data_IF_630590505900
#
_entry.id   IF_630590505900
#
_cell.length_a   1.000
_cell.length_b   1.000
_cell.length_c   1.000
_cell.angle_alpha   90.00
_cell.angle_beta   90.00
_cell.angle_gamma   90.00
#
_symmetry.space_group_name_H-M   'P 1'
#
loop_
_entity.id
_entity.type
_entity.pdbx_description
1 polymer ?
#
# COMPACT_ATOMS: atom_id res chain seq x y z
N UNK A 1 -7.97 17.77 -16.22
CA UNK A 1 -8.76 18.34 -15.11
C UNK A 1 -8.40 19.90 -14.87
N UNK A 2 -7.41 19.79 -13.99
CA UNK A 2 -6.72 21.70 -14.24
C UNK A 2 -6.53 22.32 -15.42
N UNK A 3 -6.22 21.90 -16.26
CA UNK A 3 -5.83 22.08 -17.40
C UNK A 3 -7.44 22.36 -18.40
N UNK A 4 -8.08 22.05 -18.12
CA UNK A 4 -9.55 21.92 -19.05
C UNK A 4 -10.45 23.17 -17.52
N UNK A 5 -10.60 23.12 -16.65
CA UNK A 5 -10.92 24.03 -15.82
C UNK A 5 -9.98 25.46 -16.26
N UNK A 6 -8.72 25.71 -16.51
CA UNK A 6 -8.24 26.77 -16.72
C UNK A 6 -8.85 27.26 -18.29
N UNK A 7 -8.85 26.39 -19.02
CA UNK A 7 -9.62 26.71 -20.56
C UNK A 7 -10.72 27.49 -20.42
N UNK A 8 -11.52 26.85 -19.36
CA UNK A 8 -12.80 27.12 -19.56
C UNK A 8 -12.83 28.43 -18.61
N UNK A 9 -11.89 28.88 -17.59
CA UNK A 9 -11.87 30.17 -17.18
C UNK A 9 -11.47 31.17 -17.86
N UNK A 10 -10.25 30.66 -19.14
CA UNK A 10 -9.60 31.47 -20.08
C UNK A 10 -11.06 32.27 -20.79
N UNK A 11 -11.67 31.27 -21.38
CA UNK A 11 -13.26 31.32 -22.52
C UNK A 11 -13.76 32.31 -21.77
N UNK A 12 -14.44 32.38 -20.58
CA UNK A 12 -14.90 33.43 -19.96
C UNK A 12 -14.41 34.96 -19.87
N UNK A 13 -13.31 34.93 -19.43
CA UNK A 13 -12.95 36.02 -19.05
C UNK A 13 -12.54 36.46 -20.73
N UNK A 14 -12.58 35.89 -21.96
CA UNK A 14 -11.98 36.49 -23.14
C UNK A 14 -13.69 37.26 -23.54
N UNK A 15 -15.20 36.23 -23.05
CA UNK A 15 -16.32 36.43 -23.10
C UNK A 15 -16.30 37.52 -22.68
N UNK A 16 -16.32 37.86 -20.89
CA UNK A 16 -16.17 39.10 -20.11
C UNK A 16 -16.02 40.17 -20.99
N UNK A 17 -14.84 40.30 -21.55
CA UNK A 17 -13.89 41.27 -22.05
C UNK A 17 -14.15 41.51 -23.28
N UNK A 18 -14.81 40.79 -23.63
CA UNK A 18 -14.80 41.07 -25.48
C UNK A 18 -15.25 42.18 -26.48
N UNK A 19 -15.76 42.91 -25.67
CA UNK A 19 -15.95 44.53 -26.22
C UNK A 19 -14.56 45.33 -26.09
N UNK A 20 -13.92 45.39 -24.79
CA UNK A 20 -12.92 46.00 -24.78
C UNK A 20 -11.48 45.17 -25.65
N UNK A 21 -11.31 44.04 -25.50
CA UNK A 21 -11.04 43.14 -26.45
C UNK A 21 -11.54 43.12 -28.59
N UNK A 22 -12.59 43.84 -28.12
CA UNK A 22 -12.88 43.99 -29.94
C UNK A 22 -12.06 44.17 -30.95
N UNK A 23 -11.22 45.55 -30.94
CA UNK A 23 -10.30 45.58 -31.64
C UNK A 23 -9.05 44.53 -31.65
N UNK A 24 -8.20 44.12 -30.64
CA UNK A 24 -7.38 42.95 -30.75
C UNK A 24 -8.02 41.84 -31.44
N UNK A 25 -9.43 41.01 -31.15
CA UNK A 25 -9.89 40.21 -31.90
C UNK A 25 -10.09 40.40 -33.27
N UNK A 26 -10.58 41.82 -33.89
CA UNK A 26 -10.53 41.93 -35.25
C UNK A 26 -9.08 41.51 -35.99
N UNK A 27 -7.92 42.44 -34.99
CA UNK A 27 -6.95 42.41 -35.86
C UNK A 27 -6.09 41.40 -35.89
N UNK A 28 -6.51 40.29 -34.70
CA UNK A 28 -5.97 39.09 -34.83
C UNK A 28 -6.87 38.30 -36.28
N UNK A 29 -7.93 38.20 -36.13
CA UNK A 29 -8.73 37.23 -37.39
C UNK A 29 -8.43 37.91 -38.52
N UNK A 30 -7.95 39.17 -38.62
CA UNK A 30 -7.29 39.28 -40.04
C UNK A 30 -6.34 39.19 -39.97
N UNK A 31 -5.18 38.85 -39.47
CA UNK A 31 -3.87 38.86 -39.32
C UNK A 31 -3.88 36.95 -39.45
N UNK A 32 -5.25 36.48 -38.97
CA UNK A 32 -4.99 34.97 -39.39
C UNK A 32 -5.79 34.56 -40.49
N UNK A 33 -6.52 35.73 -41.40
CA UNK A 33 -6.80 35.39 -43.06
C UNK A 33 -5.46 35.85 -43.70
N UNK A 34 -4.60 36.69 -43.22
CA UNK A 34 -3.56 37.05 -44.02
C UNK A 34 -2.76 35.85 -44.12
N UNK A 35 -2.37 35.01 -43.26
CA UNK A 35 -1.50 34.04 -43.11
C UNK A 35 -2.05 32.82 -44.11
N UNK A 36 -3.64 33.00 -43.81
CA UNK A 36 -4.01 31.90 -44.84
C UNK A 36 -3.66 32.67 -46.11
N UNK A 37 -3.91 33.64 -46.11
CA UNK A 37 -3.64 34.16 -48.12
C UNK A 37 -2.58 34.24 -48.41
N UNK A 38 -1.21 34.18 -47.92
CA UNK A 38 0.08 34.43 -47.58
C UNK A 38 0.35 32.33 -47.98
N UNK A 39 -0.39 31.71 -46.94
CA UNK A 39 -0.29 30.12 -47.09
C UNK A 39 -0.41 29.45 -48.59
N UNK A 40 -1.97 29.97 -48.94
CA UNK A 40 -2.42 29.92 -50.74
C UNK A 40 -1.43 30.33 -51.50
N UNK A 41 -0.94 31.63 -51.65
CA UNK A 41 0.09 32.23 -52.49
C UNK A 41 1.44 31.25 -52.44
N UNK A 42 1.75 30.83 -51.52
CA UNK A 42 2.97 29.63 -51.28
C UNK A 42 2.25 28.63 -51.92
N UNK A 43 1.42 28.21 -51.97
CA UNK A 43 0.75 26.72 -52.26
C UNK A 43 0.65 26.95 -53.73
N UNK A 44 0.12 27.98 -54.16
CA UNK A 44 -0.04 28.41 -55.68
C UNK A 44 1.75 28.23 -56.37
N UNK A 45 2.19 28.67 -55.72
CA UNK A 45 3.57 29.12 -56.48
C UNK A 45 4.45 27.71 -56.53
N UNK A 46 4.33 26.99 -55.44
CA UNK A 46 4.26 25.54 -55.42
C UNK A 46 4.19 24.81 -56.57
N UNK A 47 3.13 24.98 -57.01
CA UNK A 47 2.28 24.28 -57.90
C UNK A 47 2.61 25.12 -59.62
N UNK A 48 3.19 25.84 -59.55
CA UNK A 48 3.32 26.67 -60.87
C UNK A 48 4.84 26.54 -60.97
N UNK A 49 5.82 26.32 -59.86
CA UNK A 49 7.02 25.56 -60.29
C UNK A 49 7.57 24.98 -60.83
N UNK A 50 6.68 23.66 -60.93
CA UNK A 50 6.95 22.34 -61.75
C UNK A 50 6.54 22.32 -63.07
N UNK A 51 6.61 23.36 -63.81
CA UNK A 51 6.16 23.88 -65.15
C UNK A 51 7.35 24.29 -65.37
N UNK A 52 8.40 24.95 -64.70
CA UNK A 52 9.38 25.99 -65.20
C UNK A 52 10.80 25.15 -65.02
N UNK A 53 11.39 24.79 -65.63
CA UNK A 53 12.96 24.18 -65.31
C UNK A 53 14.12 25.41 -64.95
N UNK A 54 13.80 25.98 -63.60
CA UNK A 54 14.88 26.58 -62.84
C UNK A 54 14.59 26.98 -61.64
N UNK A 55 15.74 26.08 -60.79
CA UNK A 55 16.28 25.80 -59.49
C UNK A 55 15.40 26.69 -58.62
N UNK A 56 14.68 25.91 -58.08
CA UNK A 56 13.73 26.99 -56.71
C UNK A 56 14.68 26.89 -55.62
N UNK A 57 15.39 28.24 -54.95
CA UNK A 57 15.65 28.03 -54.07
C UNK A 57 15.79 27.83 -53.07
N UNK A 58 16.25 27.47 -51.93
CA UNK A 58 15.57 26.48 -50.63
C UNK A 58 15.12 27.51 -49.58
N UNK A 59 14.78 28.44 -50.17
CA UNK A 59 13.61 29.71 -49.51
C UNK A 59 12.43 29.20 -49.25
N UNK A 60 11.79 28.21 -50.41
CA UNK A 60 9.88 28.30 -50.42
C UNK A 60 9.69 27.23 -49.12
N UNK A 61 10.49 26.49 -48.87
CA UNK A 61 10.48 25.36 -48.04
C UNK A 61 10.53 25.74 -46.74
N UNK A 62 11.36 27.05 -46.20
CA UNK A 62 11.81 27.86 -44.93
C UNK A 62 10.68 28.66 -45.24
N UNK A 63 10.22 29.33 -45.84
CA UNK A 63 8.86 30.36 -45.91
C UNK A 63 7.59 29.38 -45.47
N UNK A 64 7.18 28.17 -45.98
CA UNK A 64 6.12 27.55 -45.54
C UNK A 64 6.81 26.68 -44.09
N UNK A 65 7.47 26.40 -43.70
CA UNK A 65 8.02 25.60 -42.38
C UNK A 65 8.01 27.38 -41.01
N UNK A 66 8.00 27.91 -42.07
CA UNK A 66 8.02 29.12 -41.05
C UNK A 66 6.59 29.98 -40.41
N UNK A 67 6.07 29.60 -41.54
CA UNK A 67 4.71 29.55 -41.90
C UNK A 67 3.83 29.20 -40.82
N UNK A 68 3.90 27.75 -40.72
CA UNK A 68 3.28 26.37 -39.88
C UNK A 68 3.38 27.15 -38.45
N UNK A 69 5.17 27.32 -38.42
CA UNK A 69 4.76 27.22 -37.08
C UNK A 69 4.35 28.97 -36.13
N UNK A 70 3.98 29.93 -37.46
CA UNK A 70 3.18 30.99 -37.02
C UNK A 70 1.72 30.52 -36.85
N UNK A 71 1.09 29.74 -37.38
CA UNK A 71 0.14 29.60 -37.23
C UNK A 71 -0.46 28.59 -36.18
N UNK A 72 0.79 27.61 -35.71
CA UNK A 72 1.13 27.17 -34.45
C UNK A 72 0.70 28.38 -32.99
N UNK A 73 1.09 29.33 -33.61
CA UNK A 73 1.66 30.57 -32.25
C UNK A 73 0.13 31.40 -31.78
N UNK A 74 -1.02 31.47 -33.25
CA UNK A 74 -2.37 31.96 -33.01
C UNK A 74 -2.50 31.80 -31.25
N UNK A 75 -3.01 32.66 -30.59
CA UNK A 75 -3.20 31.91 -29.22
C UNK A 75 -4.88 32.79 -29.34
N UNK A 76 -5.21 30.60 -28.23
CA UNK A 76 -6.59 31.13 -27.96
C UNK A 76 -6.94 32.17 -26.63
N UNK A 77 -5.60 32.28 -26.22
CA UNK A 77 -6.00 33.10 -25.53
C UNK A 77 -5.38 35.05 -25.43
N UNK A 78 -5.90 35.97 -25.72
CA UNK A 78 -5.18 37.15 -25.51
C UNK A 78 -4.60 38.08 -24.45
N UNK A 79 -3.58 36.92 -23.92
CA UNK A 79 -2.63 37.16 -23.22
C UNK A 79 -1.58 37.92 -23.37
N UNK A 80 -0.86 38.87 -22.49
CA UNK A 80 -0.02 39.78 -23.00
C UNK A 80 1.17 39.05 -23.58
N UNK A 81 1.41 38.27 -22.67
CA UNK A 81 2.56 36.99 -23.35
C UNK A 81 2.40 36.45 -24.44
N UNK A 82 1.11 35.57 -24.84
CA UNK A 82 0.85 34.97 -26.32
C UNK A 82 0.98 36.02 -27.23
N UNK A 83 0.37 37.39 -27.07
CA UNK A 83 0.47 38.28 -28.09
C UNK A 83 1.52 39.22 -28.53
N UNK A 84 2.70 39.18 -27.77
CA UNK A 84 4.15 39.64 -28.01
C UNK A 84 4.73 38.39 -28.59
N UNK A 85 4.66 37.48 -27.96
CA UNK A 85 5.17 36.32 -28.56
C UNK A 85 4.55 35.70 -30.43
N UNK A 86 3.53 36.04 -30.61
CA UNK A 86 2.77 36.24 -31.89
C UNK A 86 3.34 36.85 -32.54
N UNK A 87 3.80 38.93 -31.92
CA UNK A 87 3.68 39.99 -32.76
C UNK A 87 5.05 39.70 -32.94
N UNK A 88 6.40 39.19 -32.21
CA UNK A 88 7.12 39.02 -32.64
C UNK A 88 8.11 37.89 -33.36
N UNK A 89 7.07 36.57 -33.58
CA UNK A 89 7.17 36.09 -34.37
C UNK A 89 6.65 36.46 -35.89
N UNK A 90 5.67 37.11 -35.99
CA UNK A 90 4.82 38.22 -37.45
C UNK A 90 5.92 39.04 -38.03
N UNK A 91 6.62 39.59 -36.85
CA UNK A 91 8.06 40.89 -37.46
C UNK A 91 9.05 40.14 -37.94
N UNK A 92 9.45 39.01 -37.14
CA UNK A 92 10.58 38.28 -37.56
C UNK A 92 10.19 37.12 -39.02
N UNK A 93 9.06 37.03 -38.85
CA UNK A 93 8.28 37.15 -40.63
C UNK A 93 8.42 37.74 -41.90
N UNK A 94 8.09 39.30 -41.37
CA UNK A 94 7.84 40.15 -42.45
C UNK A 94 9.25 40.43 -43.23
N UNK A 95 10.49 40.10 -41.66
CA UNK A 95 12.13 40.79 -42.34
C UNK A 95 12.33 39.76 -43.32
N UNK A 96 11.90 38.52 -43.35
CA UNK A 96 12.13 37.39 -44.60
C UNK A 96 11.55 37.54 -46.03
N UNK A 97 10.75 38.93 -46.37
CA UNK A 97 10.03 39.05 -47.17
C UNK A 97 11.34 40.41 -47.97
N UNK A 98 11.68 40.74 -47.42
CA UNK A 98 12.80 41.90 -47.84
C UNK A 98 13.94 41.45 -48.67
N UNK A 99 14.06 39.80 -48.56
CA UNK A 99 15.10 39.55 -49.01
C UNK A 99 14.66 38.77 -50.38
N UNK A 100 13.43 38.39 -50.36
CA UNK A 100 12.54 37.52 -51.60
C UNK A 100 12.69 38.18 -52.70
N UNK A 101 12.52 38.03 -54.14
CA UNK A 101 12.29 38.17 -55.39
C UNK A 101 10.92 37.42 -55.65
N UNK A 102 10.34 38.15 -54.52
CA UNK A 102 8.62 36.97 -55.18
C UNK A 102 7.62 37.67 -55.82
N UNK A 103 6.73 36.85 -56.71
CA UNK A 103 5.82 36.88 -57.44
C UNK A 103 4.77 38.16 -56.77
N UNK A 104 4.31 38.84 -57.71
CA UNK A 104 3.40 39.71 -57.05
C UNK A 104 2.32 39.75 -56.73
N UNK A 105 2.31 38.80 -56.23
CA UNK A 105 0.51 38.35 -55.58
C UNK A 105 1.40 37.78 -54.27
N UNK A 106 2.14 37.18 -54.11
CA UNK A 106 3.01 36.92 -52.37
C UNK A 106 3.36 37.79 -52.32
N UNK A 107 4.06 39.10 -52.65
CA UNK A 107 4.70 40.14 -52.21
C UNK A 107 3.21 40.89 -51.95
N UNK A 108 2.24 41.00 -53.14
CA UNK A 108 0.88 42.15 -51.99
C UNK A 108 0.66 41.54 -50.73
N UNK A 109 0.34 39.65 -50.89
CA UNK A 109 0.07 39.37 -49.41
C UNK A 109 0.61 40.02 -48.54
N UNK A 110 2.25 39.73 -48.31
CA UNK A 110 3.09 39.64 -47.64
C UNK A 110 2.80 41.16 -46.65
N UNK A 111 2.64 42.26 -47.90
CA UNK A 111 2.49 43.24 -47.83
C UNK A 111 1.46 44.06 -46.83
N UNK A 112 0.30 43.00 -46.94
CA UNK A 112 -1.07 43.13 -46.52
C UNK A 112 -0.77 42.59 -44.97
N UNK A 113 -0.08 41.47 -44.79
CA UNK A 113 -0.05 41.02 -43.43
C UNK A 113 0.96 41.96 -42.80
N UNK A 114 1.89 42.55 -43.37
CA UNK A 114 2.95 43.56 -42.66
C UNK A 114 1.86 45.18 -41.58
N UNK A 115 0.96 45.37 -42.70
CA UNK A 115 0.19 46.02 -42.53
C UNK A 115 -0.67 46.33 -41.33
N UNK A 116 -1.42 44.58 -41.53
CA UNK A 116 -1.99 44.60 -40.24
C UNK A 116 -1.49 43.59 -39.11
N UNK A 117 -0.20 43.47 -39.27
CA UNK A 117 0.76 43.64 -38.15
C UNK A 117 1.06 44.11 -37.71
N UNK A 118 1.33 45.63 -38.19
CA UNK A 118 1.51 47.01 -37.73
C UNK A 118 0.18 47.79 -36.71
N UNK A 119 -1.00 47.10 -36.99
CA UNK A 119 -1.93 47.42 -37.19
C UNK A 119 -2.41 46.99 -35.50
N UNK A 120 -1.79 45.51 -35.71
CA UNK A 120 -2.21 44.11 -34.39
C UNK A 120 -0.93 45.13 -33.23
N UNK A 121 -0.01 45.24 -33.63
CA UNK A 121 1.00 45.88 -32.51
C UNK A 121 0.57 47.29 -32.19
N UNK A 122 -0.31 48.39 -32.49
CA UNK A 122 -0.66 49.30 -31.60
C UNK A 122 -1.67 49.00 -31.30
N UNK A 123 -3.19 48.08 -31.75
CA UNK A 123 -3.79 47.50 -31.10
C UNK A 123 -3.81 46.44 -29.23
N UNK A 124 -2.78 46.30 -29.78
CA UNK A 124 -1.94 45.62 -28.05
C UNK A 124 -1.51 46.00 -27.18
N UNK A 125 -0.83 47.25 -27.92
CA UNK A 125 -0.38 48.47 -26.88
C UNK A 125 -1.58 49.17 -26.47
N UNK A 126 -2.52 49.81 -27.12
CA UNK A 126 -3.48 50.35 -26.72
C UNK A 126 -4.72 49.75 -25.93
N UNK A 127 -4.25 48.32 -26.03
CA UNK A 127 -5.30 47.54 -25.08
C UNK A 127 -4.15 46.24 -24.07
N UNK A 128 -3.53 47.35 -23.62
CA UNK A 128 -2.16 46.44 -23.53
C UNK A 128 -2.59 46.36 -21.10
N UNK A 129 -3.37 47.13 -20.99
CA UNK A 129 -3.97 47.17 -19.76
C UNK A 129 -5.01 45.68 -19.51
N UNK A 130 -5.91 45.79 -20.61
CA UNK A 130 -7.13 44.56 -20.72
C UNK A 130 -5.97 43.73 -20.83
N UNK A 131 -5.30 43.26 -21.62
CA UNK A 131 -4.37 41.94 -21.69
C UNK A 131 -3.55 41.66 -20.49
N UNK A 132 -3.25 42.63 -19.72
CA UNK A 132 -2.63 42.59 -18.34
C UNK A 132 -3.18 41.99 -17.61
N UNK A 133 -4.45 42.15 -17.57
CA UNK A 133 -5.43 41.97 -16.06
C UNK A 133 -6.01 40.60 -16.55
N UNK A 134 -5.89 40.65 -18.39
CA UNK A 134 -6.37 38.71 -18.41
C UNK A 134 -5.25 37.81 -17.85
N UNK A 135 -4.29 38.37 -18.09
CA UNK A 135 -3.15 37.47 -17.74
C UNK A 135 -2.70 37.23 -16.32
N UNK A 136 -2.88 38.32 -15.31
CA UNK A 136 -3.30 38.67 -13.77
C UNK A 136 -3.82 37.12 -13.70
N UNK A 137 -5.11 37.63 -13.88
CA UNK A 137 -6.14 36.79 -13.56
C UNK A 137 -6.08 35.19 -13.61
N UNK A 138 -5.67 35.08 -14.79
CA UNK A 138 -5.24 33.42 -15.18
C UNK A 138 -4.52 32.82 -14.75
N UNK A 139 -2.84 33.37 -14.26
CA UNK A 139 -2.53 33.55 -13.52
C UNK A 139 -2.36 33.34 -11.92
N UNK A 140 -3.47 33.55 -11.32
CA UNK A 140 -3.88 33.97 -10.02
C UNK A 140 -4.83 32.58 -10.13
N UNK A 141 -5.63 31.96 -10.86
CA UNK A 141 -5.91 30.90 -10.78
C UNK A 141 -5.00 29.83 -11.15
N UNK A 142 -4.46 29.63 -12.13
CA UNK A 142 -3.50 28.99 -12.15
C UNK A 142 -2.12 28.62 -10.75
N UNK A 143 -1.99 29.80 -10.42
CA UNK A 143 -1.19 29.58 -8.77
C UNK A 143 -2.17 29.03 -8.09
N UNK A 144 -3.37 29.64 -7.82
CA UNK A 144 -3.97 28.66 -6.60
C UNK A 144 -4.68 27.31 -6.76
N UNK A 145 -4.66 26.99 -7.82
CA UNK A 145 -4.64 25.51 -8.73
C UNK A 145 -3.83 24.47 -8.32
N UNK A 146 -2.30 25.14 -8.36
CA UNK A 146 -1.07 24.34 -8.31
C UNK A 146 -0.96 24.20 -6.87
N UNK A 147 -1.18 25.26 -6.11
CA UNK A 147 -0.96 25.75 -4.67
C UNK A 147 -2.32 24.74 -3.98
N UNK A 148 -3.54 24.28 -3.80
CA UNK A 148 -4.49 23.85 -4.07
C UNK A 148 -3.99 21.87 -4.17
N UNK A 149 -3.29 21.57 -5.35
CA UNK A 149 -3.45 20.60 -6.02
C UNK A 149 -2.47 20.09 -4.92
N UNK A 150 -0.80 20.84 -4.48
CA UNK A 150 0.25 20.58 -3.39
C UNK A 150 -0.41 20.27 -2.02
N UNK A 151 -1.25 21.28 -1.59
CA UNK A 151 -1.92 21.01 -0.40
C UNK A 151 -2.49 19.57 -0.46
N UNK A 152 -3.42 19.28 -0.74
CA UNK A 152 -4.11 17.68 -1.02
C UNK A 152 -3.24 16.60 -1.61
N UNK A 153 -2.13 16.61 -2.22
CA UNK A 153 -1.24 15.63 -2.29
C UNK A 153 -0.49 15.60 -0.76
N UNK A 154 0.36 16.63 -0.17
CA UNK A 154 1.18 16.99 0.54
C UNK A 154 1.03 16.55 2.00
N UNK A 155 -0.44 16.18 2.65
CA UNK A 155 -0.32 15.86 4.05
C UNK A 155 -0.75 14.63 4.10
N UNK A 156 -1.42 13.74 3.76
CA UNK A 156 -2.01 12.48 4.21
C UNK A 156 -1.96 11.46 2.81
N UNK A 157 -1.92 11.71 2.16
CA UNK A 157 -2.02 10.37 0.64
C UNK A 157 -0.07 10.06 0.82
N UNK A 158 0.97 11.05 1.02
CA UNK A 158 2.05 10.58 1.30
C UNK A 158 2.93 10.14 2.73
N UNK A 159 2.12 10.31 3.55
CA UNK A 159 2.15 10.12 4.85
C UNK A 159 1.75 8.52 4.93
N UNK A 160 0.65 8.19 4.46
CA UNK A 160 -0.11 6.72 3.73
C UNK A 160 0.80 5.98 3.70
N UNK A 161 1.81 6.67 2.43
CA UNK A 161 2.17 5.21 1.90
C UNK A 161 3.65 5.25 2.41
N UNK A 162 4.10 6.50 2.98
CA UNK A 162 5.44 6.09 3.86
C UNK A 162 5.06 5.63 5.01
N UNK A 163 3.64 4.97 5.61
CA UNK A 163 3.53 3.91 6.82
C UNK A 163 3.25 2.48 6.28
N UNK A 164 3.36 2.37 4.64
CA UNK A 164 2.56 1.40 4.54
C UNK A 164 4.69 0.76 3.48
N UNK A 165 4.78 1.56 3.25
CA UNK A 165 6.44 1.26 3.33
C UNK A 165 6.93 0.32 4.34
N UNK A 166 6.49 1.37 5.43
CA UNK A 166 7.40 1.27 6.61
C UNK A 166 6.80 -0.59 7.20
N UNK A 167 5.42 -0.64 7.41
CA UNK A 167 4.63 -1.75 7.89
C UNK A 167 5.06 -2.97 7.18
N UNK A 168 5.33 -3.12 5.19
CA UNK A 168 6.27 -3.73 4.18
C UNK A 168 7.74 -3.73 4.61
N UNK A 169 8.76 -2.88 5.33
CA UNK A 169 9.79 -3.01 5.02
C UNK A 169 9.23 -4.26 6.98
N UNK A 170 9.39 -3.97 7.69
CA UNK A 170 9.39 -4.74 9.12
C UNK A 170 8.52 -6.06 8.94
N UNK A 171 7.40 -6.10 8.04
CA UNK A 171 7.01 -7.38 8.18
C UNK A 171 8.21 -8.57 7.35
N UNK A 172 8.63 -7.71 6.74
CA UNK A 172 10.10 -8.63 6.21
C UNK A 172 11.28 -8.94 6.76
N UNK A 173 11.31 -7.79 7.85
CA UNK A 173 12.37 -7.99 8.85
C UNK A 173 11.98 -9.05 9.70
N UNK A 174 10.32 -9.14 10.19
CA UNK A 174 9.89 -10.06 10.66
C UNK A 174 9.91 -11.46 10.45
N UNK A 175 9.50 -11.30 8.91
CA UNK A 175 9.58 -12.88 7.98
C UNK A 175 11.24 -13.23 8.60
N UNK A 176 12.33 -12.51 8.13
CA UNK A 176 13.49 -12.66 8.34
C UNK A 176 13.79 -13.03 9.78
N UNK A 177 13.88 -12.71 10.89
CA UNK A 177 13.47 -12.79 12.10
C UNK A 177 12.76 -13.98 12.86
N UNK A 178 12.20 -14.55 12.01
CA UNK A 178 11.63 -15.82 12.60
C UNK A 178 12.56 -16.82 11.94
N UNK A 179 13.72 -16.51 11.43
CA UNK A 179 14.69 -17.65 10.52
C UNK A 179 15.51 -18.24 11.40
N UNK A 180 15.77 -17.08 12.60
CA UNK A 180 16.82 -17.12 13.64
C UNK A 180 16.86 -18.17 14.31
N UNK A 181 18.11 -18.78 14.59
CA UNK A 181 18.90 -20.12 14.77
C UNK A 181 18.02 -20.71 15.79
N UNK A 182 18.55 -19.77 16.80
CA UNK A 182 18.11 -19.90 18.24
C UNK A 182 16.31 -19.84 18.81
N UNK A 183 15.87 -19.58 17.62
CA UNK A 183 14.07 -19.28 17.64
C UNK A 183 13.82 -20.83 17.36
N UNK A 184 14.16 -21.19 16.16
CA UNK A 184 14.25 -22.24 15.09
C UNK A 184 14.52 -23.66 16.00
N UNK A 185 15.20 -23.23 17.03
CA UNK A 185 16.44 -24.52 17.97
C UNK A 185 15.24 -24.66 19.17
N UNK A 186 14.49 -23.67 19.67
CA UNK A 186 13.75 -23.99 20.40
C UNK A 186 11.97 -24.31 20.03
N UNK A 187 11.58 -23.47 18.61
CA UNK A 187 10.98 -24.30 18.06
C UNK A 187 10.68 -26.11 17.99
N UNK A 188 11.80 -26.55 17.30
CA UNK A 188 12.14 -27.73 17.50
C UNK A 188 12.22 -28.56 18.56
N UNK A 189 12.56 -28.06 19.53
CA UNK A 189 12.67 -28.42 20.75
C UNK A 189 11.59 -28.77 21.61
N UNK A 190 10.73 -27.70 21.48
CA UNK A 190 9.18 -27.98 21.36
C UNK A 190 8.57 -28.96 21.12
N UNK A 191 8.41 -29.13 19.63
CA UNK A 191 8.42 -30.37 19.09
C UNK A 191 8.65 -31.70 19.14
N UNK A 192 9.99 -31.53 19.84
CA UNK A 192 10.63 -32.79 19.92
C UNK A 192 9.92 -33.32 21.35
N UNK A 193 9.67 -32.56 22.32
CA UNK A 193 9.07 -32.57 23.37
C UNK A 193 7.65 -33.10 23.85
N UNK A 194 6.84 -32.53 22.57
CA UNK A 194 5.48 -33.28 22.26
C UNK A 194 5.58 -34.16 21.69
N UNK A 195 6.32 -34.74 20.85
CA UNK A 195 6.53 -35.71 20.21
C UNK A 195 6.52 -36.89 21.20
N UNK A 196 7.92 -36.69 22.15
CA UNK A 196 7.82 -37.36 23.05
C UNK A 196 6.67 -37.79 23.89
N UNK A 197 6.01 -37.14 24.99
CA UNK A 197 5.38 -37.02 25.75
C UNK A 197 4.19 -37.65 24.90
N UNK A 198 3.74 -37.70 23.75
CA UNK A 198 2.69 -38.96 22.57
C UNK A 198 3.16 -40.07 22.70
N UNK A 199 4.57 -40.21 22.39
CA UNK A 199 4.70 -41.38 22.36
C UNK A 199 4.57 -42.24 23.84
N UNK A 200 5.31 -41.72 25.20
CA UNK A 200 5.09 -41.80 26.47
C UNK A 200 3.35 -42.11 27.03
N UNK A 201 2.97 -41.28 26.45
CA UNK A 201 1.14 -41.44 26.19
C UNK A 201 0.50 -42.50 25.60
N UNK A 202 1.34 -42.59 24.51
CA UNK A 202 0.72 -43.99 23.69
C UNK A 202 1.32 -45.22 24.55
N UNK A 203 2.23 -45.53 24.94
CA UNK A 203 2.51 -46.99 25.80
C UNK A 203 1.63 -46.83 27.01
N UNK A 204 1.63 -45.42 27.64
CA UNK A 204 0.85 -45.63 28.87
C UNK A 204 -1.03 -45.97 28.17
N UNK A 205 -1.11 -45.71 27.03
CA UNK A 205 -2.75 -45.92 27.07
C UNK A 205 -3.57 -46.95 27.58
N UNK A 206 -2.83 -48.52 27.15
CA UNK A 206 -3.70 -49.62 28.03
C UNK A 206 -3.68 -49.02 29.32
N UNK A 207 -3.11 -48.64 30.63
CA UNK A 207 -3.06 -48.34 32.04
C UNK A 207 -3.76 -47.41 32.22
N UNK A 208 -4.05 -46.46 31.13
CA UNK A 208 -4.83 -45.09 31.15
C UNK A 208 -6.70 -45.84 31.04
N UNK A 209 -6.53 -46.97 30.21
CA UNK A 209 -7.78 -47.61 29.66
C UNK A 209 -8.45 -48.38 31.39
N UNK A 210 -7.37 -48.95 31.68
CA UNK A 210 -7.78 -50.16 33.02
C UNK A 210 -8.20 -48.84 33.86
N UNK A 211 -7.36 -47.76 34.75
CA UNK A 211 -7.35 -46.81 35.36
C UNK A 211 -8.89 -46.26 35.84
N UNK A 212 -9.03 -45.73 33.88
CA UNK A 212 -10.62 -45.49 33.64
C UNK A 212 -11.51 -46.36 34.22
N UNK A 213 -11.79 -47.74 34.28
CA UNK A 213 -12.58 -48.78 34.20
C UNK A 213 -12.41 -49.12 35.79
N UNK A 214 -11.35 -49.30 36.82
CA UNK A 214 -11.14 -48.93 37.83
C UNK A 214 -12.13 -47.91 38.50
N UNK A 215 -11.13 -46.61 38.22
CA UNK A 215 -12.41 -45.45 38.57
C UNK A 215 -13.85 -45.71 38.65
N UNK A 216 -14.32 -46.33 37.03
CA UNK A 216 -15.96 -45.87 37.04
C UNK A 216 -16.64 -47.10 37.69
N UNK A 217 -15.57 -47.96 37.96
CA UNK A 217 -16.64 -49.58 38.89
C UNK A 217 -15.87 -48.44 40.28
N UNK A 218 -15.47 -48.23 40.75
CA UNK A 218 -15.23 -47.38 42.49
C UNK A 218 -14.10 -48.64 42.82
N UNK A 219 -13.67 -49.54 42.18
CA UNK A 219 -12.89 -50.36 42.70
C UNK A 219 -11.47 -50.68 43.51
N UNK A 220 -11.28 -50.62 43.97
CA UNK A 220 -10.31 -50.75 45.22
C UNK A 220 -9.57 -51.95 45.56
N UNK A 221 -8.06 -51.69 45.82
CA UNK A 221 -7.12 -52.88 46.55
C UNK A 221 -7.72 -52.71 48.07
N UNK A 222 -7.93 -53.57 48.87
CA UNK A 222 -7.90 -54.07 49.96
C UNK A 222 -6.80 -54.55 50.83
N UNK A 223 -6.36 -53.83 52.04
CA UNK A 223 -5.31 -54.57 52.59
C UNK A 223 -5.52 -55.46 53.21
N UNK A 224 -6.61 -56.09 53.66
CA UNK A 224 -7.28 -57.40 54.42
C UNK A 224 -7.83 -58.13 53.85
N UNK A 225 -6.73 -59.36 53.53
CA UNK A 225 -6.92 -60.29 52.75
C UNK A 225 -6.25 -60.82 51.28
N UNK A 226 -5.71 -59.37 51.29
CA UNK A 226 -4.80 -59.30 50.16
C UNK A 226 -3.16 -59.18 50.23
N UNK A 227 -2.40 -59.75 49.20
CA UNK A 227 -1.34 -59.65 49.23
C UNK A 227 -0.45 -58.18 49.53
N UNK A 228 -1.26 -57.05 49.31
CA UNK A 228 -0.23 -56.05 49.69
C UNK A 228 -0.97 -55.39 50.95
N UNK A 229 0.34 -54.51 51.22
CA UNK A 229 0.59 -53.87 52.52
C UNK A 229 -0.40 -52.82 52.45
N UNK A 230 -0.75 -52.29 53.26
CA UNK A 230 -1.50 -50.56 53.43
C UNK A 230 -1.13 -49.62 52.79
N UNK A 231 0.45 -49.70 52.75
CA UNK A 231 1.62 -48.01 52.27
C UNK A 231 1.49 -48.55 50.59
N UNK A 232 1.38 -50.07 49.71
CA UNK A 232 1.43 -50.29 48.97
C UNK A 232 -0.14 -49.86 48.27
N UNK A 233 -1.15 -49.99 49.22
CA UNK A 233 -2.22 -49.88 48.57
C UNK A 233 -2.49 -48.66 48.22
N UNK A 234 -2.08 -47.47 49.17
CA UNK A 234 -2.46 -46.32 49.16
C UNK A 234 -1.55 -45.96 47.73
N UNK A 235 -0.34 -46.36 47.86
CA UNK A 235 0.64 -46.06 46.20
C UNK A 235 -0.24 -46.33 45.29
N UNK A 236 -0.59 -48.16 45.02
CA UNK A 236 -1.63 -48.01 43.89
C UNK A 236 -2.94 -47.15 43.64
N UNK A 237 -3.32 -46.47 44.70
CA UNK A 237 -4.53 -45.32 44.29
C UNK A 237 -4.37 -44.16 44.16
N UNK A 238 -2.52 -43.54 44.65
CA UNK A 238 -1.85 -42.72 44.18
C UNK A 238 -1.83 -42.71 42.71
N UNK A 239 -1.38 -43.63 42.02
CA UNK A 239 -1.43 -44.31 40.98
C UNK A 239 -2.57 -43.73 39.61
N UNK A 240 -3.78 -44.32 40.07
CA UNK A 240 -4.89 -44.52 39.32
C UNK A 240 -5.04 -42.88 39.61
N UNK A 241 -5.18 -42.61 40.51
CA UNK A 241 -5.77 -41.21 40.36
C UNK A 241 -4.74 -40.12 39.11
N UNK A 242 -3.52 -40.27 39.48
CA UNK A 242 -2.31 -39.37 38.50
C UNK A 242 -2.50 -39.78 37.20
N UNK A 243 -2.96 -41.00 37.00
CA UNK A 243 -2.49 -41.73 35.75
C UNK A 243 -4.56 -41.60 34.99
N UNK A 244 -5.39 -41.11 35.94
CA UNK A 244 -6.83 -40.56 35.24
C UNK A 244 -6.50 -38.94 35.19
N UNK A 245 -5.76 -38.23 36.26
CA UNK A 245 -5.81 -36.46 35.76
C UNK A 245 -4.55 -36.60 34.60
N UNK A 246 -3.36 -37.58 34.24
CA UNK A 246 -2.52 -37.62 33.37
C UNK A 246 -3.11 -37.64 32.00
N UNK A 247 -4.28 -38.52 31.84
CA UNK A 247 -5.03 -38.65 30.92
C UNK A 247 -6.38 -37.62 30.33
N UNK A 248 -6.95 -37.28 31.39
CA UNK A 248 -7.75 -35.62 31.33
C UNK A 248 -6.68 -34.24 31.17
N UNK A 249 -5.78 -34.33 31.18
CA UNK A 249 -5.03 -33.51 31.00
C UNK A 249 -4.63 -32.27 31.92
N UNK A 250 -5.22 -33.03 33.64
CA UNK A 250 -5.04 -32.40 34.64
C UNK A 250 -3.93 -31.60 35.04
N UNK A 251 -2.92 -32.85 34.90
CA UNK A 251 -1.74 -32.87 34.99
C UNK A 251 -1.07 -33.04 33.83
N UNK A 252 0.29 -32.56 33.73
CA UNK A 252 1.26 -32.51 32.87
C UNK A 252 2.76 -34.10 32.88
N UNK A 253 3.00 -34.54 32.23
CA UNK A 253 4.28 -35.20 32.39
C UNK A 253 5.51 -34.69 33.17
N UNK A 254 5.56 -32.91 32.63
CA UNK A 254 6.56 -32.46 33.97
C UNK A 254 6.24 -32.49 35.24
N UNK A 255 5.23 -32.70 35.35
CA UNK A 255 4.44 -32.56 37.21
C UNK A 255 4.71 -33.71 37.72
N UNK A 256 4.86 -35.23 36.72
CA UNK A 256 4.51 -36.37 37.28
C UNK A 256 5.94 -36.85 37.05
N UNK A 257 6.92 -36.51 36.21
CA UNK A 257 8.07 -37.87 35.97
C UNK A 257 8.96 -36.43 36.86
N UNK A 258 8.78 -35.31 37.58
CA UNK A 258 9.88 -34.89 38.43
C UNK A 258 10.87 -35.76 39.35
N UNK A 259 9.93 -36.99 39.72
CA UNK A 259 10.14 -38.38 40.35
C UNK A 259 9.75 -39.46 39.44
N UNK A 260 10.47 -39.40 38.28
CA UNK A 260 10.11 -40.94 37.42
C UNK A 260 10.74 -41.91 37.98
N UNK A 261 11.22 -42.52 39.17
CA UNK A 261 11.62 -43.86 40.27
C UNK A 261 10.02 -43.95 40.95
N UNK A 262 9.55 -42.88 41.87
CA UNK A 262 8.30 -43.10 42.43
C UNK A 262 7.27 -43.41 41.08
N UNK A 263 7.27 -42.66 40.23
CA UNK A 263 6.08 -43.39 39.34
C UNK A 263 6.04 -44.32 38.89
N UNK A 264 7.36 -45.01 38.16
CA UNK A 264 7.47 -46.32 37.69
C UNK A 264 7.62 -47.17 38.80
N UNK A 265 7.70 -46.97 40.23
CA UNK A 265 7.03 -47.97 41.23
C UNK A 265 5.88 -48.16 41.63
N UNK A 266 5.16 -46.86 41.93
CA UNK A 266 3.74 -46.84 41.66
C UNK A 266 3.28 -47.74 40.42
N UNK A 267 3.65 -47.78 39.33
CA UNK A 267 3.50 -48.28 38.17
C UNK A 267 3.24 -49.48 38.47
N UNK A 268 4.52 -49.86 38.46
CA UNK A 268 4.98 -51.77 38.64
C UNK A 268 4.19 -52.45 39.97
N UNK A 269 3.61 -51.89 41.23
CA UNK A 269 2.69 -52.19 42.13
C UNK A 269 1.63 -51.83 41.55
N UNK A 270 1.21 -51.23 40.51
CA UNK A 270 -0.72 -50.96 39.54
C UNK A 270 -0.03 -52.42 39.09
N UNK A 271 0.54 -52.73 38.05
CA UNK A 271 0.78 -53.76 37.29
C UNK A 271 0.39 -55.55 37.76
N UNK A 272 1.51 -55.43 39.33
CA UNK A 272 1.50 -56.52 39.88
C UNK A 272 -0.13 -56.86 40.26
N UNK A 273 -0.68 -55.74 41.43
CA UNK A 273 -2.27 -55.50 41.51
C UNK A 273 -3.25 -56.04 39.99
N UNK A 274 -3.10 -55.60 39.04
CA UNK A 274 -3.89 -56.00 38.03
C UNK A 274 -3.33 -56.98 37.33
N UNK A 275 -2.55 -57.41 37.39
CA UNK A 275 -1.80 -59.06 37.01
C UNK A 275 -2.66 -59.53 37.44
N UNK A 276 -3.14 -59.54 39.33
CA UNK A 276 -3.37 -60.93 40.21
C UNK A 276 -4.55 -60.66 40.10
N UNK A 277 -5.85 -59.53 39.62
CA UNK A 277 -6.99 -59.31 39.42
C UNK A 277 -7.91 -58.75 41.09
N UNK A 278 -6.48 -58.30 41.71
CA UNK A 278 -6.60 -57.88 43.04
C UNK A 278 -7.77 -56.42 43.19
N UNK A 279 -7.87 -55.93 42.51
CA UNK A 279 -9.09 -54.52 42.63
C UNK A 279 -10.30 -55.46 43.26
N UNK A 280 -10.94 -54.96 43.64
CA UNK A 280 -12.47 -55.64 43.98
C UNK A 280 -13.25 -54.49 44.47
N UNK A 281 -14.36 -54.91 43.94
CA UNK A 281 -16.09 -53.97 43.94
C UNK A 281 -16.97 -54.91 45.06
N UNK A 282 -16.85 -53.98 46.03
CA UNK A 282 -17.59 -54.09 47.04
C UNK A 282 -16.91 -55.96 48.12
N UNK A 283 -16.96 -56.52 47.05
CA UNK A 283 -16.45 -58.20 47.43
C UNK A 283 -16.16 -59.12 46.34
N UNK A 284 -16.42 -58.74 45.31
CA UNK A 284 -16.15 -59.32 44.31
C UNK A 284 -14.80 -59.21 43.68
N UNK A 285 -14.07 -59.58 42.78
CA UNK A 285 -12.85 -59.21 42.33
C UNK A 285 -13.10 -58.74 40.15
N UNK A 286 -12.37 -57.31 40.73
CA UNK A 286 -12.45 -57.00 39.09
C UNK A 286 -12.13 -57.62 37.91
N UNK A 287 -12.21 -58.38 37.29
CA UNK A 287 -11.62 -59.27 35.88
C UNK A 287 -11.25 -57.98 34.87
N UNK A 288 -9.85 -57.64 34.84
CA UNK A 288 -9.12 -56.82 34.06
C UNK A 288 -8.23 -57.06 32.80
N UNK A 289 -8.56 -58.38 32.95
CA UNK A 289 -7.58 -58.72 31.52
C UNK A 289 -6.14 -57.97 31.64
N UNK A 290 -5.67 -57.53 32.28
CA UNK A 290 -4.49 -57.25 32.22
C UNK A 290 -3.40 -58.31 31.53
N UNK A 291 -2.86 -57.89 30.18
CA UNK A 291 -2.13 -58.60 29.32
C UNK A 291 -0.69 -58.14 28.86
N UNK A 292 -0.29 -57.25 29.37
CA UNK A 292 0.95 -56.54 28.69
C UNK A 292 1.38 -55.36 29.80
N UNK A 293 2.62 -55.69 30.39
CA UNK A 293 3.42 -54.67 31.46
C UNK A 293 3.83 -53.60 30.33
N UNK A 294 4.12 -52.62 30.70
CA UNK A 294 5.18 -51.48 29.96
C UNK A 294 6.16 -51.95 29.78
N UNK A 295 6.74 -51.49 28.64
CA UNK A 295 8.59 -51.85 28.63
C UNK A 295 8.93 -50.46 29.32
N UNK A 296 9.21 -51.30 30.38
CA UNK A 296 10.24 -50.22 31.48
C UNK A 296 11.23 -49.28 31.09
N UNK A 297 11.83 -50.11 29.96
CA UNK A 297 13.20 -50.24 29.61
C UNK A 297 13.12 -48.97 28.46
N UNK A 298 12.10 -48.89 27.18
CA UNK A 298 11.83 -47.71 26.57
C UNK A 298 11.23 -46.79 27.15
N UNK A 299 10.26 -47.04 28.02
CA UNK A 299 9.65 -46.03 28.51
C UNK A 299 10.66 -45.01 29.47
N UNK A 300 11.93 -45.51 30.00
CA UNK A 300 12.67 -44.95 30.89
C UNK A 300 13.37 -44.13 29.81
N UNK A 301 13.96 -44.67 28.63
CA UNK A 301 14.65 -44.06 27.56
C UNK A 301 13.90 -42.75 27.46
N UNK A 302 12.41 -43.18 26.94
CA UNK A 302 12.04 -41.84 26.64
C UNK A 302 11.87 -40.31 28.05
N UNK A 303 11.90 -40.99 28.89
CA UNK A 303 11.43 -39.74 29.95
C UNK A 303 13.13 -39.30 30.11
N UNK A 304 14.49 -40.09 30.06
CA UNK A 304 15.86 -39.75 29.81
C UNK A 304 16.00 -38.43 28.79
N UNK A 305 15.22 -38.61 27.61
CA UNK A 305 15.73 -38.21 26.49
C UNK A 305 14.24 -36.98 26.46
N UNK A 306 12.86 -37.37 26.90
CA UNK A 306 12.41 -35.69 27.14
C UNK A 306 12.80 -34.88 28.63
N UNK A 307 13.95 -35.20 29.68
CA UNK A 307 14.40 -35.15 30.67
C UNK A 307 15.36 -34.00 29.94
N UNK A 308 16.67 -34.64 29.14
CA UNK A 308 17.17 -33.88 28.28
C UNK A 308 17.14 -33.05 27.31
N UNK A 309 15.60 -33.13 26.51
CA UNK A 309 15.33 -32.03 25.76
C UNK A 309 14.43 -31.08 26.83
N UNK A 310 13.96 -31.33 27.83
CA UNK A 310 13.15 -30.61 28.87
C UNK A 310 14.17 -29.16 29.07
N UNK A 311 14.72 -29.42 29.87
CA UNK A 311 16.81 -28.99 30.26
C UNK A 311 17.30 -27.99 29.06
N UNK A 312 17.48 -28.49 27.92
CA UNK A 312 17.92 -28.26 26.52
C UNK A 312 17.19 -26.91 25.94
N UNK A 313 15.81 -26.75 26.12
CA UNK A 313 14.74 -26.23 26.16
C UNK A 313 15.04 -25.07 27.34
N UNK A 314 14.96 -25.63 28.32
CA UNK A 314 14.80 -24.23 29.32
C UNK A 314 16.77 -23.23 29.22
N UNK A 315 17.80 -24.16 28.89
CA UNK A 315 18.70 -23.40 28.86
C UNK A 315 18.92 -22.06 27.19
N UNK A 316 18.32 -22.84 26.59
CA UNK A 316 17.73 -22.04 25.10
C UNK A 316 16.81 -20.59 25.72
N UNK A 317 15.68 -21.01 26.44
CA UNK A 317 15.06 -19.91 27.13
C UNK A 317 16.01 -18.95 27.73
N UNK A 318 16.89 -19.51 28.57
CA UNK A 318 17.91 -18.41 29.09
C UNK A 318 18.97 -18.15 28.76
N UNK A 319 19.07 -18.44 27.07
CA UNK A 319 20.10 -17.88 26.11
C UNK A 319 19.64 -16.65 26.24
N UNK A 320 20.81 -15.56 26.47
CA UNK A 320 20.80 -14.04 26.00
C UNK A 320 20.34 -14.05 24.42
N UNK A 321 21.04 -14.93 22.92
CA UNK A 321 20.87 -15.00 22.07
C UNK A 321 19.12 -14.97 21.70
N UNK A 322 18.61 -16.25 22.49
CA UNK A 322 17.27 -16.28 22.00
C UNK A 322 16.04 -15.37 23.04
N UNK A 323 16.80 -14.52 23.98
CA UNK A 323 16.25 -13.20 24.61
C UNK A 323 15.90 -12.14 23.85
N UNK A 324 17.55 -11.73 22.80
CA UNK A 324 17.48 -11.03 22.12
C UNK A 324 16.67 -11.30 20.75
N UNK A 325 16.72 -12.62 20.28
CA UNK A 325 16.00 -12.55 18.82
C UNK A 325 14.36 -12.09 19.39
N UNK A 326 14.05 -13.17 20.82
CA UNK A 326 12.56 -12.89 20.84
C UNK A 326 11.92 -11.59 21.18
N UNK A 327 12.85 -10.75 22.01
CA UNK A 327 12.84 -9.27 22.25
C UNK A 327 12.52 -8.80 20.80
N UNK A 328 13.58 -8.53 19.72
CA UNK A 328 13.37 -8.08 18.63
C UNK A 328 11.86 -8.57 17.50
N UNK A 329 11.78 -9.48 17.91
CA UNK A 329 10.30 -10.19 17.18
C UNK A 329 9.45 -9.33 17.69
N UNK A 330 9.49 -8.73 19.22
CA UNK A 330 8.52 -8.37 19.77
C UNK A 330 8.47 -6.99 19.60
N UNK A 331 9.63 -6.38 19.23
CA UNK A 331 9.28 -4.92 18.79
C UNK A 331 9.19 -4.88 17.54
N UNK A 332 9.15 -5.81 16.63
CA UNK A 332 9.40 -5.40 15.26
C UNK A 332 7.40 -5.61 15.02
N UNK A 333 6.41 -6.26 16.18
CA UNK A 333 5.49 -6.66 16.03
C UNK A 333 5.05 -5.85 16.43
N UNK A 334 5.07 -4.96 17.45
CA UNK A 334 4.51 -3.44 17.93
C UNK A 334 4.90 -2.36 16.85
N UNK A 335 5.84 -2.61 16.20
CA UNK A 335 6.15 -1.61 15.18
C UNK A 335 5.02 -1.71 14.36
N UNK A 336 4.95 -2.89 13.63
CA UNK A 336 3.68 -2.96 12.57
C UNK A 336 2.49 -2.31 12.92
N UNK A 337 2.17 -2.81 14.16
CA UNK A 337 1.21 -2.61 14.65
C UNK A 337 0.92 -0.77 14.83
N UNK A 338 1.79 -0.32 15.38
CA UNK A 338 2.33 1.30 15.41
C UNK A 338 1.64 1.69 14.00
N UNK A 339 2.51 1.03 13.05
CA UNK A 339 2.73 2.01 11.30
C UNK A 339 1.27 1.70 10.87
N UNK A 340 0.48 0.33 11.40
CA UNK A 340 -1.08 -0.11 10.63
C UNK A 340 -1.50 1.11 11.47
N UNK A 341 -1.70 1.23 12.71
CA UNK A 341 -2.52 2.04 13.42
C UNK A 341 -2.31 3.64 12.83
N UNK A 342 -1.06 4.29 12.58
CA UNK A 342 -0.78 5.62 12.03
C UNK A 342 -1.29 5.70 10.30
N UNK A 343 -1.22 4.58 9.56
CA UNK A 343 -1.33 4.48 8.55
C UNK A 343 -3.17 4.41 8.25
N UNK A 344 -3.84 3.94 9.02
CA UNK A 344 -5.48 3.91 9.27
C UNK A 344 -6.15 5.28 9.63
N UNK A 345 -5.49 6.02 10.65
CA UNK A 345 -5.33 7.22 11.14
C UNK A 345 -5.26 8.38 10.13
N UNK A 346 -4.15 8.19 9.46
CA UNK A 346 -4.12 9.42 8.10
C UNK A 346 -4.96 9.08 6.96
N UNK A 347 -5.47 7.84 6.81
CA UNK A 347 -6.27 7.39 5.55
C UNK A 347 -7.67 8.01 6.23
N UNK A 348 -8.24 7.62 7.47
CA UNK A 348 -9.32 7.87 7.74
C UNK A 348 -9.52 9.64 7.85
N UNK A 349 -8.31 10.25 8.51
CA UNK A 349 -8.16 12.06 7.65
C UNK A 349 -8.33 12.09 6.05
N UNK A 350 -7.38 11.44 5.84
CA UNK A 350 -7.88 11.65 4.05
C UNK A 350 -9.05 11.65 3.13
N UNK A 351 -10.02 10.60 4.17
CA UNK A 351 -11.37 10.78 4.15
C UNK A 351 -12.04 11.68 4.29
N UNK A 352 -11.84 12.29 5.49
CA UNK A 352 -11.71 13.48 6.40
C UNK A 352 -11.49 14.64 5.60
N UNK A 353 -10.76 15.00 4.23
CA UNK A 353 -10.14 15.86 3.91
C UNK A 353 -11.19 16.61 2.94
N UNK A 354 -12.54 15.89 2.95
CA UNK A 354 -13.76 16.45 2.32
C UNK A 354 -14.10 18.15 2.48
N UNK A 355 -13.76 18.36 3.69
CA UNK A 355 -14.45 20.25 4.07
C UNK A 355 -13.38 21.35 3.41
N UNK A 356 -11.93 20.40 3.38
CA UNK A 356 -10.77 21.27 2.31
C UNK A 356 -11.08 21.19 1.12
N UNK A 357 -11.52 20.32 0.52
CA UNK A 357 -11.83 20.16 -0.61
C UNK A 357 -12.96 20.73 -1.06
N UNK A 358 -14.37 21.16 -0.55
CA UNK A 358 -15.28 21.72 -0.51
C UNK A 358 -15.17 22.84 -0.73
N UNK A 359 -14.24 23.75 0.62
CA UNK A 359 -13.72 25.26 0.86
C UNK A 359 -12.98 25.51 -0.62
N UNK A 360 -12.30 24.61 -1.28
CA UNK A 360 -11.22 24.57 -2.46
C UNK A 360 -12.28 25.02 -3.43
N UNK A 361 -13.54 23.64 -3.80
CA UNK A 361 -14.49 23.99 -4.77
C UNK A 361 -15.14 24.66 -4.57
N UNK A 362 -15.61 25.88 -3.68
CA UNK A 362 -16.15 26.68 -3.02
C UNK A 362 -15.48 28.20 -3.84
N UNK A 363 -14.64 28.21 -3.20
CA UNK A 363 -13.26 29.10 -3.47
C UNK A 363 -12.98 29.10 -5.28
N UNK A 364 -12.93 28.25 -5.91
CA UNK A 364 -12.89 28.00 -7.57
C UNK A 364 -13.98 28.47 -8.04
N UNK A 365 -15.55 27.97 -7.36
CA UNK A 365 -16.65 28.87 -7.82
C UNK A 365 -16.81 29.64 -7.74
N UNK A 366 -16.40 30.49 -6.63
CA UNK A 366 -16.38 31.87 -6.30
C UNK A 366 -15.42 32.78 -7.59
N UNK A 367 -14.41 32.24 -7.72
CA UNK A 367 -13.36 33.15 -8.52
C UNK A 367 -14.24 33.36 -10.25
N UNK A 368 -14.53 32.04 -10.63
CA UNK A 368 -15.64 32.24 -11.72
C UNK A 368 -16.91 32.70 -11.60
N UNK A 369 -17.63 33.12 -10.50
CA UNK A 369 -18.75 33.77 -10.42
C UNK A 369 -18.67 35.28 -10.34
N UNK A 370 -17.50 35.75 -9.61
CA UNK A 370 -16.60 36.75 -9.95
C UNK A 370 -16.44 37.98 -11.59
N UNK A 371 -16.15 36.29 -12.19
CA UNK A 371 -15.83 36.60 -13.58
C UNK A 371 -17.57 36.20 -14.26
N UNK A 372 -18.47 35.99 -13.65
CA UNK A 372 -19.99 35.92 -14.45
C UNK A 372 -19.80 34.66 -15.09
N UNK A 373 -19.53 33.70 -14.53
CA UNK A 373 -19.35 32.24 -15.36
C UNK A 373 -19.92 31.68 -13.58
N UNK A 374 -20.56 30.26 -14.31
CA UNK A 374 -21.47 29.50 -13.57
C UNK A 374 -21.09 27.69 -13.86
N UNK A 375 -20.32 27.53 -12.26
CA UNK A 375 -19.83 25.85 -12.55
C UNK A 375 -20.82 25.56 -11.47
N UNK A 376 -21.41 24.48 -11.84
CA UNK A 376 -22.45 23.78 -11.30
C UNK A 376 -21.87 22.49 -10.30
N UNK A 377 -20.42 22.02 -10.76
CA UNK A 377 -19.68 21.12 -10.46
C UNK A 377 -17.98 21.24 -10.82
N UNK A 378 -17.53 21.32 -9.48
CA UNK A 378 -15.98 21.39 -9.63
C UNK A 378 -15.17 20.02 -9.17
N UNK A 379 -14.90 19.03 -10.09
CA UNK A 379 -14.37 17.37 -9.49
C UNK A 379 -12.58 18.04 -9.46
N UNK A 380 -12.32 18.21 -8.05
CA UNK A 380 -11.43 17.95 -7.48
C UNK A 380 -10.85 16.21 -7.31
N UNK A 381 -9.55 15.79 -7.98
CA UNK A 381 -9.09 14.30 -7.80
C UNK A 381 -9.18 14.21 -6.03
N UNK A 382 -10.05 13.01 -6.21
CA UNK A 382 -10.88 12.35 -4.40
C UNK A 382 -12.02 12.88 -4.00
N UNK A 383 -12.47 13.98 -4.61
CA UNK A 383 -14.24 14.36 -4.19
C UNK A 383 -14.97 12.77 -4.57
N UNK A 384 -15.73 12.93 -3.76
CA UNK A 384 -16.50 11.54 -3.45
C UNK A 384 -17.79 12.13 -4.82
N UNK A 385 -18.54 11.52 -5.57
CA UNK A 385 -19.89 11.74 -5.52
C UNK A 385 -20.94 12.38 -5.11
#
# INVERSE_FOLDING_TARGET
>A
MTTELLHDFEALLVHKHRFALSDVIICLRTVIHDLQNVQNAVTVEFSSDLSSDTNPTDLLPHVSSRLERLVGLVPTFPGKQELMTLLSALQDFGRLSDGLGMNPRLHQSMETLSSHTKALATTVIRNAGVCALLTEKRQHLDTFLTEAGKALENSHSRRVEQYQDAIELFTEEYRLGLQDEHLQRAKQLHFDIQTIETSMSTMLLPHFEICRAITTANAQVQPTGSTFSKRQCDEISEFVQTAARLKSGDITFRSVLEDATQFLAQLALFEEAASKDAFLVYSSALQLKFRESLDQELFCAYVEDWGAKCKALQSTDESIEYQEATSRLQHLKSAIERANELAQASQEKLALAGPARESLAQEVARIFHDEGGVITQVHLPGCAK
#
